data_IF_600855041347
#
_entry.id   IF_600855041347
#
_cell.length_a   1.000
_cell.length_b   1.000
_cell.length_c   1.000
_cell.angle_alpha   90.00
_cell.angle_beta   90.00
_cell.angle_gamma   90.00
#
_symmetry.space_group_name_H-M   'P 1'
#
loop_
_entity.id
_entity.type
_entity.pdbx_description
1 polymer ?
#
# COMPACT_ATOMS: atom_id res chain seq x y z
N UNK A 1 -6.53 -19.19 -6.09
CA UNK A 1 -5.72 -18.02 -6.93
C UNK A 1 -7.09 -17.42 -6.98
N UNK A 2 -6.83 -16.17 -6.13
CA UNK A 2 -8.21 -15.07 -6.68
C UNK A 2 -7.65 -14.63 -8.21
N UNK A 3 -8.10 -14.72 -9.56
CA UNK A 3 -7.97 -14.47 -10.48
C UNK A 3 -8.80 -12.81 -10.46
N UNK A 4 -7.67 -11.92 -10.15
CA UNK A 4 -8.44 -10.54 -10.45
C UNK A 4 -8.23 -9.84 -11.73
N UNK A 5 -9.50 -9.83 -12.10
CA UNK A 5 -9.62 -8.78 -13.46
C UNK A 5 -9.86 -7.23 -13.31
N UNK A 6 -10.35 -6.86 -12.18
CA UNK A 6 -11.06 -5.96 -11.97
C UNK A 6 -10.24 -5.53 -10.12
N UNK A 7 -10.44 -4.11 -10.20
CA UNK A 7 -9.60 -3.32 -9.28
C UNK A 7 -10.63 -3.75 -8.15
N UNK A 8 -10.84 -4.00 -7.02
CA UNK A 8 -11.59 -4.29 -5.73
C UNK A 8 -12.24 -2.99 -5.12
N UNK A 9 -11.56 -2.03 -5.42
CA UNK A 9 -11.90 -0.62 -4.89
C UNK A 9 -12.57 0.20 -5.80
N UNK A 10 -12.55 0.16 -7.11
CA UNK A 10 -13.08 0.83 -8.08
C UNK A 10 -13.57 0.04 -8.93
N UNK A 11 -14.02 -1.09 -9.05
CA UNK A 11 -14.12 -2.18 -10.31
C UNK A 11 -13.59 -1.80 -11.57
N UNK A 12 -12.58 -0.88 -11.70
CA UNK A 12 -12.22 -0.63 -12.69
C UNK A 12 -11.20 -1.94 -13.47
N UNK A 13 -10.78 -2.09 -14.94
CA UNK A 13 -10.12 -3.41 -15.04
C UNK A 13 -8.38 -3.21 -14.81
N UNK A 14 -8.15 -4.02 -14.61
CA UNK A 14 -6.44 -4.21 -13.99
C UNK A 14 -5.92 -4.52 -15.01
N UNK A 15 -4.39 -4.05 -15.43
CA UNK A 15 -3.53 -3.73 -16.55
C UNK A 15 -2.74 -4.49 -15.68
N UNK A 16 -1.78 -5.32 -16.78
CA UNK A 16 -0.51 -6.17 -16.21
C UNK A 16 0.74 -5.20 -16.32
N UNK A 17 1.15 -4.78 -15.41
CA UNK A 17 2.80 -4.01 -15.70
C UNK A 17 3.46 -4.48 -15.36
N UNK A 18 5.02 -4.28 -15.57
CA UNK A 18 6.46 -4.39 -14.44
C UNK A 18 5.97 -3.05 -13.37
N UNK A 19 6.73 -3.81 -12.15
CA UNK A 19 6.99 -2.59 -10.99
C UNK A 19 7.89 -3.14 -10.48
N UNK A 20 8.80 -2.10 -9.90
CA UNK A 20 9.50 -2.34 -8.70
C UNK A 20 9.26 -2.67 -7.30
N UNK A 21 9.87 -2.97 -6.61
CA UNK A 21 9.55 -3.78 -5.23
C UNK A 21 8.10 -3.11 -4.42
N UNK A 22 8.59 -1.70 -4.34
CA UNK A 22 7.85 -0.90 -3.43
C UNK A 22 6.27 -1.14 -3.87
N UNK A 23 5.41 -1.19 -3.05
CA UNK A 23 3.93 -1.01 -3.42
C UNK A 23 3.31 0.07 -3.54
N UNK A 24 3.47 1.38 -3.00
CA UNK A 24 3.30 2.18 -3.12
C UNK A 24 3.99 2.94 -4.69
N UNK A 25 4.80 3.44 -4.64
CA UNK A 25 5.14 3.94 -5.85
C UNK A 25 5.57 3.00 -7.04
N UNK A 26 6.21 1.90 -6.50
CA UNK A 26 7.08 0.94 -7.73
C UNK A 26 6.25 0.66 -9.35
N UNK A 27 5.02 1.10 -9.43
CA UNK A 27 4.40 1.12 -10.66
C UNK A 27 4.78 2.43 -11.48
N UNK A 28 5.40 3.29 -10.56
CA UNK A 28 5.67 4.59 -11.74
C UNK A 28 6.88 4.59 -12.65
N UNK A 29 6.87 4.85 -13.68
CA UNK A 29 8.53 4.50 -15.20
C UNK A 29 9.51 5.06 -14.22
N UNK A 30 9.62 6.07 -13.45
CA UNK A 30 10.68 6.73 -13.09
C UNK A 30 11.37 5.46 -11.86
N UNK A 31 10.57 5.61 -10.79
CA UNK A 31 10.64 4.70 -10.20
C UNK A 31 11.45 2.96 -10.47
N UNK A 32 10.66 2.77 -11.46
CA UNK A 32 11.70 1.15 -12.34
C UNK A 32 12.98 1.71 -13.07
N UNK A 33 13.10 2.98 -13.01
CA UNK A 33 14.42 3.49 -13.34
C UNK A 33 15.02 3.18 -12.38
N UNK A 34 15.05 4.10 -11.45
CA UNK A 34 15.75 4.11 -10.43
C UNK A 34 15.82 3.11 -9.69
N UNK A 35 15.31 1.84 -9.38
CA UNK A 35 15.17 0.64 -9.13
C UNK A 35 16.68 -0.09 -9.99
N UNK A 36 16.54 0.04 -11.50
CA UNK A 36 17.52 -0.64 -12.41
C UNK A 36 19.23 0.27 -11.98
N UNK A 37 19.05 1.17 -11.68
CA UNK A 37 20.28 2.28 -10.90
C UNK A 37 20.38 1.85 -9.42
N UNK A 38 19.67 1.42 -8.82
CA UNK A 38 20.39 0.88 -7.46
C UNK A 38 20.07 1.62 -6.43
N UNK A 39 18.89 2.95 -6.38
CA UNK A 39 18.94 4.50 -5.81
C UNK A 39 18.45 4.08 -5.05
N UNK A 40 17.71 2.82 -4.44
CA UNK A 40 16.46 2.66 -3.19
C UNK A 40 16.82 1.34 -2.30
N UNK A 41 16.71 1.80 -1.24
CA UNK A 41 16.79 0.32 -0.02
C UNK A 41 15.58 0.13 -0.40
N UNK A 42 15.05 -1.20 0.23
CA UNK A 42 13.80 -1.61 0.41
C UNK A 42 13.60 -2.79 1.81
N UNK A 43 12.52 -1.97 2.44
CA UNK A 43 11.95 -2.73 3.67
C UNK A 43 10.48 -3.52 3.81
N UNK A 44 10.30 -4.22 4.11
CA UNK A 44 9.19 -5.24 4.71
C UNK A 44 8.85 -4.49 5.50
N UNK A 45 7.42 -3.81 6.13
CA UNK A 45 7.08 -3.41 7.13
C UNK A 45 5.70 -4.12 7.22
N UNK A 46 4.91 -3.84 8.58
CA UNK A 46 3.82 -4.53 8.85
C UNK A 46 2.60 -3.11 9.01
N UNK A 47 1.75 -3.35 8.78
CA UNK A 47 0.57 -2.53 8.88
C UNK A 47 -0.26 -3.01 9.06
N UNK A 48 -1.37 -3.12 10.42
CA UNK A 48 -3.05 -3.42 10.79
C UNK A 48 -2.79 -4.94 10.31
N UNK A 49 -1.56 -5.76 10.53
CA UNK A 49 -1.64 -6.97 10.33
C UNK A 49 -1.15 -7.53 9.10
N UNK A 50 -0.97 -6.50 7.82
CA UNK A 50 -0.71 -7.08 6.73
C UNK A 50 1.30 -6.17 6.06
N UNK A 51 1.70 -7.27 5.52
CA UNK A 51 2.49 -6.82 4.86
C UNK A 51 2.66 -5.84 3.75
N UNK A 52 3.54 -5.31 3.40
CA UNK A 52 3.98 -4.21 2.46
C UNK A 52 5.25 -3.73 2.06
N UNK A 53 5.64 -4.07 1.16
CA UNK A 53 7.24 -3.30 0.58
C UNK A 53 7.54 -1.88 0.50
N UNK A 54 8.13 -1.33 1.00
CA UNK A 54 8.43 0.21 0.57
C UNK A 54 9.85 0.63 0.44
N UNK A 55 9.82 1.07 -0.42
CA UNK A 55 11.21 1.71 -0.84
C UNK A 55 11.84 3.15 0.94
N UNK A 56 13.09 3.49 0.90
CA UNK A 56 13.61 4.29 1.87
C UNK A 56 13.06 5.87 1.65
N UNK A 57 12.38 5.82 0.47
CA UNK A 57 11.61 7.47 0.34
C UNK A 57 9.86 7.51 0.83
N UNK A 58 9.47 5.97 0.23
CA UNK A 58 7.91 6.27 0.79
C UNK A 58 7.68 5.61 2.27
N UNK A 59 8.92 4.81 2.66
CA UNK A 59 8.79 4.68 4.49
C UNK A 59 8.78 5.43 5.05
N UNK A 60 9.58 7.45 4.27
CA UNK A 60 9.86 8.30 5.39
C UNK A 60 8.96 9.43 5.19
N UNK A 61 7.66 9.09 4.19
CA UNK A 61 6.84 9.99 3.81
C UNK A 61 5.46 9.15 4.03
N UNK A 62 5.38 8.30 4.45
CA UNK A 62 4.24 7.23 4.76
C UNK A 62 3.40 7.86 5.67
N UNK A 63 3.88 8.63 6.50
CA UNK A 63 2.46 9.38 7.37
C UNK A 63 2.31 10.58 6.93
N UNK A 64 2.67 11.28 5.71
CA UNK A 64 1.45 12.02 4.85
C UNK A 64 0.34 11.79 4.28
N UNK A 65 0.08 10.51 4.48
CA UNK A 65 -1.53 9.66 4.05
C UNK A 65 -1.94 10.38 4.79
N UNK A 66 -3.47 11.21 4.66
CA UNK A 66 -4.47 11.33 5.56
C UNK A 66 -5.31 10.23 6.17
N UNK A 67 -6.04 10.63 7.20
CA UNK A 67 -6.52 8.72 8.17
C UNK A 67 -7.86 8.76 6.96
N UNK A 68 -8.64 9.39 6.34
CA UNK A 68 -9.83 9.16 5.83
C UNK A 68 -9.45 8.17 4.49
N UNK A 69 -7.90 8.00 4.04
CA UNK A 69 -7.78 7.34 2.97
C UNK A 69 -7.26 5.65 3.63
N UNK A 70 -7.11 5.70 4.74
CA UNK A 70 -7.04 4.25 5.43
C UNK A 70 -8.54 4.11 6.33
N UNK A 71 -9.05 5.16 6.23
CA UNK A 71 -10.76 4.29 6.81
C UNK A 71 -10.72 5.02 8.68
N UNK A 72 -9.87 5.45 8.91
CA UNK A 72 -9.64 6.51 9.88
C UNK A 72 -10.08 7.30 9.99
N UNK A 73 -11.41 7.51 11.68
CA UNK A 73 -11.96 8.58 11.60
C UNK A 73 -10.87 10.18 11.79
N UNK A 74 -11.88 11.55 11.30
CA UNK A 74 -10.67 12.63 10.87
C UNK A 74 -10.12 12.73 12.50
N UNK A 75 -10.35 12.58 13.24
CA UNK A 75 -10.00 12.81 15.03
C UNK A 75 -8.82 12.06 15.28
N UNK A 76 -8.70 10.56 14.49
CA UNK A 76 -7.51 9.93 15.01
C UNK A 76 -6.00 10.59 14.77
N UNK A 77 -5.36 10.14 15.73
CA UNK A 77 -3.86 10.63 15.99
C UNK A 77 -3.51 11.01 14.47
N UNK A 78 -3.31 11.66 13.78
CA UNK A 78 -2.38 11.72 12.09
C UNK A 78 -1.29 11.86 12.81
N UNK A 79 -0.48 11.59 11.72
CA UNK A 79 1.37 11.03 11.55
C UNK A 79 1.93 9.51 12.66
N UNK A 80 0.98 8.68 12.80
CA UNK A 80 1.63 7.42 13.83
C UNK A 80 0.75 6.11 13.16
N UNK A 81 0.52 6.11 11.88
CA UNK A 81 0.22 4.62 11.69
C UNK A 81 0.97 3.45 11.99
N UNK A 82 0.58 2.57 12.76
CA UNK A 82 1.02 1.56 12.99
C UNK A 82 1.88 0.45 12.23
N UNK A 83 3.61 1.46 11.55
CA UNK A 83 4.36 0.96 10.56
C UNK A 83 5.23 0.21 11.09
N UNK A 84 5.39 -1.04 11.32
CA UNK A 84 6.48 -1.59 12.30
C UNK A 84 7.21 -2.37 11.20
N UNK A 85 8.19 -2.34 11.11
CA UNK A 85 9.66 -2.71 10.35
C UNK A 85 9.82 -3.80 10.59
N UNK A 86 9.85 -5.07 9.72
CA UNK A 86 9.82 -6.82 9.48
C UNK A 86 11.40 -6.47 9.38
N UNK A 87 11.88 -6.20 8.08
CA UNK A 87 12.85 -6.72 7.83
C UNK A 87 13.05 -5.86 6.70
N UNK A 88 14.77 -5.77 6.11
CA UNK A 88 15.25 -5.58 5.06
C UNK A 88 14.49 -6.54 3.70
N UNK A 89 14.55 -6.08 2.24
CA UNK A 89 14.68 -7.22 1.41
C UNK A 89 15.70 -7.01 0.78
N UNK A 90 16.46 -8.22 0.96
CA UNK A 90 17.69 -8.47 0.66
C UNK A 90 18.17 -8.24 -1.04
N UNK A 91 17.59 -8.92 -1.74
CA UNK A 91 17.46 -9.31 -2.99
C UNK A 91 15.77 -8.73 -3.83
N UNK A 92 15.92 -7.67 -3.79
CA UNK A 92 14.73 -6.79 -4.71
C UNK A 92 15.06 -7.05 -6.02
N UNK A 93 13.84 -7.45 -6.36
CA UNK A 93 13.64 -7.54 -8.20
C UNK A 93 12.36 -6.51 -8.64
N UNK A 94 12.37 -6.52 -9.84
CA UNK A 94 11.09 -6.21 -10.43
C UNK A 94 10.41 -7.66 -10.75
N UNK A 95 9.30 -7.22 -10.80
CA UNK A 95 8.50 -8.27 -10.99
C UNK A 95 7.36 -7.65 -11.88
N UNK A 96 6.09 -9.04 -12.32
CA UNK A 96 4.99 -8.12 -13.07
C UNK A 96 3.97 -8.48 -11.69
N UNK A 97 2.55 -7.44 -11.70
CA UNK A 97 1.76 -7.17 -10.79
C UNK A 97 0.80 -6.65 -11.73
N UNK A 98 -1.07 -6.53 -11.07
CA UNK A 98 -1.80 -5.98 -11.59
C UNK A 98 -1.83 -4.27 -11.50
N UNK A 99 -1.95 -3.88 -11.93
CA UNK A 99 -2.16 -1.92 -12.09
C UNK A 99 -3.23 -1.35 -12.01
N UNK A 100 -4.27 -0.67 -11.41
CA UNK A 100 -5.61 0.30 -11.33
C UNK A 100 -4.89 1.74 -12.12
N UNK A 101 -5.61 2.39 -13.08
CA UNK A 101 -5.34 2.94 -13.88
C UNK A 101 -6.05 4.31 -13.43
N UNK A 102 -7.45 3.85 -12.41
CA UNK A 102 -8.28 4.54 -11.77
C UNK A 102 -7.95 5.12 -10.38
N UNK A 103 -7.40 4.02 -9.33
CA UNK A 103 -6.55 4.26 -8.25
C UNK A 103 -5.63 4.87 -8.46
N UNK A 104 -4.46 4.56 -9.45
CA UNK A 104 -2.87 4.73 -9.69
C UNK A 104 -2.24 4.44 -8.62
N UNK A 105 -2.37 2.83 -8.54
CA UNK A 105 -1.49 2.22 -7.52
C UNK A 105 -1.95 0.55 -8.14
N UNK A 106 -0.80 -0.23 -7.83
CA UNK A 106 -0.48 -1.89 -8.29
C UNK A 106 -1.42 -2.26 -7.12
N UNK A 107 -1.75 -3.09 -7.79
CA UNK A 107 -2.93 -4.49 -7.17
C UNK A 107 -2.63 -4.96 -5.56
N UNK A 108 -0.79 -5.17 -5.43
CA UNK A 108 -0.60 -5.49 -3.70
C UNK A 108 -0.84 -4.22 -2.80
N UNK A 109 -0.74 -3.01 -3.22
CA UNK A 109 -1.31 -2.01 -2.42
C UNK A 109 -2.81 -1.45 -2.45
N UNK A 110 -3.50 -1.69 -3.51
CA UNK A 110 -4.84 -1.85 -3.39
C UNK A 110 -5.52 -3.03 -2.87
N UNK A 111 -4.82 -4.02 -2.33
CA UNK A 111 -5.18 -4.94 -1.45
C UNK A 111 -5.26 -4.44 -0.39
N UNK A 112 -3.81 -4.43 0.07
CA UNK A 112 -3.63 -3.71 1.16
C UNK A 112 -4.64 -2.30 1.90
N UNK A 113 -5.02 -1.38 0.98
CA UNK A 113 -6.06 -0.17 1.11
C UNK A 113 -7.07 -0.93 1.24
N UNK A 114 -7.33 -2.01 0.60
CA UNK A 114 -8.51 -2.90 0.74
C UNK A 114 -9.43 -3.32 2.46
N UNK A 115 -7.91 -3.97 2.68
CA UNK A 115 -7.89 -4.47 3.91
C UNK A 115 -7.68 -3.52 5.48
N UNK A 116 -7.36 -2.00 5.11
CA UNK A 116 -6.84 -1.19 5.94
C UNK A 116 -8.88 -0.57 6.27
N UNK A 117 -9.53 -0.58 4.91
CA UNK A 117 -10.74 0.43 4.91
C UNK A 117 -11.85 -1.01 5.91
N UNK A 118 -11.45 -2.11 6.12
CA UNK A 118 -12.33 -3.38 6.18
C UNK A 118 -12.08 -3.34 7.71
N UNK A 119 -10.41 -3.05 8.36
CA UNK A 119 -10.09 -3.49 9.34
C UNK A 119 -10.37 -1.96 10.76
N UNK A 120 -10.23 -1.07 9.82
CA UNK A 120 -10.46 0.60 10.98
C UNK A 120 -11.92 1.26 10.84
N UNK A 121 -12.87 0.62 9.62
CA UNK A 121 -14.28 0.71 9.67
C UNK A 121 -14.78 -0.14 10.81
N UNK A 122 -14.47 -1.89 10.76
CA UNK A 122 -15.11 -2.66 11.56
C UNK A 122 -14.93 -2.28 13.23
N UNK A 123 -13.71 -1.68 13.18
CA UNK A 123 -13.05 -1.28 14.59
C UNK A 123 -13.61 -0.03 15.17
N UNK A 124 -14.43 0.84 14.74
CA UNK A 124 -14.97 1.81 14.85
C UNK A 124 -16.50 1.18 15.16
N UNK A 125 -17.40 0.08 14.65
CA UNK A 125 -18.53 -0.15 14.93
C UNK A 125 -18.33 -0.69 15.66
N UNK A 126 -17.83 -0.92 16.36
CA UNK A 126 -17.62 -1.58 17.72
C UNK A 126 -17.46 -0.60 18.57
N UNK A 127 -17.68 0.57 18.77
CA UNK A 127 -17.14 1.74 19.90
C UNK A 127 -17.99 2.71 19.52
N UNK A 128 -18.74 2.65 18.41
CA UNK A 128 -19.80 3.97 18.29
C UNK A 128 -21.50 3.16 18.69
N UNK A 129 -21.78 2.60 19.33
CA UNK A 129 -22.63 2.40 19.95
C UNK A 129 -23.15 2.68 21.31
N UNK A 130 -23.05 3.91 21.94
CA UNK A 130 -23.38 4.54 23.16
C UNK A 130 -23.31 6.15 22.54
N UNK A 131 -24.80 6.46 22.20
CA UNK A 131 -25.43 7.98 22.34
C UNK A 131 -26.83 7.64 22.58
#
# INVERSE_FOLDING_TARGET
MTQHSHCPLCSGELQKIQVAPCFDCGHAPGEIKEFKRGEHTYNVWELWGHELVLCDFCDADFDSYHNAYWGLPPHAQTHNFPLNRVRELERPRLAEDLYCDTCKHRLAFILLRQHALQHNQAGYAEHGSKR
#
